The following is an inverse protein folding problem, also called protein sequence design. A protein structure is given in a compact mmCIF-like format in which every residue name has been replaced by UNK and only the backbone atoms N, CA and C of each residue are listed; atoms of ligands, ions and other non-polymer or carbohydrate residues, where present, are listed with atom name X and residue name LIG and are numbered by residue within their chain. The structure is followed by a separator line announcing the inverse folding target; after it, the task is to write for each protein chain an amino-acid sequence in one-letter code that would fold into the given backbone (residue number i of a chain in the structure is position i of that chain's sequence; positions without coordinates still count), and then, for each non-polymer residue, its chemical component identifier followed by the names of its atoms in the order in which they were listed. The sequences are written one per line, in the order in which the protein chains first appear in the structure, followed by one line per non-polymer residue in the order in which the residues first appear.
data_IF_262942790495
#
_entry.id   IF_262942790495
#
_cell.length_a   1.000
_cell.length_b   1.000
_cell.length_c   1.000
_cell.angle_alpha   90.00
_cell.angle_beta   90.00
_cell.angle_gamma   90.00
#
_symmetry.space_group_name_H-M   'P 1'
#
loop_
_entity.id
_entity.type
_entity.pdbx_description
1 polymer ?
#
# COMPACT_ATOMS: atom_id res chain seq x y z
N UNK A 1 14.10 -0.39 20.46
CA UNK A 1 15.34 -1.23 19.40
C UNK A 1 14.84 0.06 18.47
N UNK A 2 16.13 0.11 17.61
CA UNK A 2 15.79 1.55 16.61
C UNK A 2 15.20 1.02 15.64
N UNK A 3 14.47 0.47 15.32
CA UNK A 3 13.16 -0.02 14.14
C UNK A 3 12.57 0.62 14.58
N UNK A 4 11.78 0.67 16.34
CA UNK A 4 10.75 1.17 16.94
C UNK A 4 10.76 2.39 17.31
N UNK A 5 12.32 3.05 17.37
CA UNK A 5 11.98 4.69 17.18
C UNK A 5 11.49 5.34 15.98
N UNK A 6 12.01 4.21 14.68
CA UNK A 6 11.31 5.02 13.31
C UNK A 6 9.65 4.69 13.73
N UNK A 7 8.75 4.36 14.31
CA UNK A 7 7.33 3.65 14.52
C UNK A 7 7.53 2.39 13.78
N UNK A 8 8.64 1.61 14.05
CA UNK A 8 8.27 -0.10 13.42
C UNK A 8 8.69 -0.96 13.92
N UNK A 9 8.01 -1.97 13.57
CA UNK A 9 8.34 -2.93 14.51
C UNK A 9 9.12 -4.31 13.86
N UNK A 10 10.11 -5.04 14.71
CA UNK A 10 10.90 -5.76 14.74
C UNK A 10 10.09 -6.97 14.65
N UNK A 11 10.38 -7.93 13.24
CA UNK A 11 9.65 -9.57 13.47
C UNK A 11 10.40 -10.46 13.54
N UNK A 12 11.70 -10.46 13.57
CA UNK A 12 12.80 -11.38 13.76
C UNK A 12 13.03 -11.74 14.99
N UNK A 13 13.66 -12.69 15.74
CA UNK A 13 13.50 -13.02 16.71
C UNK A 13 14.86 -12.24 17.83
N UNK A 14 15.89 -11.46 17.07
CA UNK A 14 16.82 -11.00 17.66
C UNK A 14 17.48 -10.22 16.70
N UNK A 15 18.06 -9.29 17.34
CA UNK A 15 19.45 -8.93 16.53
C UNK A 15 20.62 -9.23 16.77
N UNK A 16 21.63 -9.84 15.53
CA UNK A 16 22.99 -10.30 15.54
C UNK A 16 23.85 -9.41 14.92
N UNK A 17 24.12 -9.55 14.08
CA UNK A 17 25.41 -8.32 13.38
C UNK A 17 24.79 -7.37 12.22
N UNK A 18 25.92 -6.88 12.23
CA UNK A 18 25.22 -5.31 11.38
C UNK A 18 24.90 -5.73 9.79
N UNK A 19 25.75 -7.03 8.96
CA UNK A 19 25.29 -7.00 7.69
C UNK A 19 23.81 -8.46 7.66
N UNK A 20 23.31 -8.60 8.89
CA UNK A 20 22.43 -9.67 8.78
C UNK A 20 20.95 -9.17 8.28
N UNK A 21 19.84 -9.72 7.68
CA UNK A 21 18.85 -9.96 7.12
C UNK A 21 18.09 -9.57 8.39
N UNK A 22 16.91 -8.29 8.44
CA UNK A 22 16.20 -8.42 9.55
C UNK A 22 14.80 -7.77 9.22
N UNK A 23 13.41 -9.09 9.04
CA UNK A 23 12.72 -8.90 8.67
C UNK A 23 11.75 -7.80 9.81
N UNK A 24 11.08 -6.73 9.46
CA UNK A 24 10.80 -5.35 9.96
C UNK A 24 9.38 -5.01 9.06
N UNK A 25 8.37 -4.66 9.90
CA UNK A 25 7.12 -3.80 9.34
C UNK A 25 7.05 -2.60 9.98
N UNK A 26 6.92 -1.49 8.98
CA UNK A 26 6.94 -0.06 9.32
C UNK A 26 5.52 0.04 9.46
N UNK A 27 5.53 1.68 9.60
CA UNK A 27 4.09 2.20 10.28
C UNK A 27 2.91 2.13 9.14
N UNK A 28 3.35 2.41 7.86
CA UNK A 28 2.57 1.68 6.73
C UNK A 28 2.36 0.56 6.67
N UNK A 29 2.65 -0.64 7.40
CA UNK A 29 2.38 -1.95 7.35
C UNK A 29 3.10 -2.60 5.99
N UNK A 30 4.33 -1.50 5.82
CA UNK A 30 5.07 -2.69 4.47
C UNK A 30 6.25 -3.84 5.72
N UNK A 31 5.80 -4.60 4.76
CA UNK A 31 6.82 -5.88 5.42
C UNK A 31 7.91 -5.94 4.66
N UNK A 32 9.52 -5.82 4.97
CA UNK A 32 10.35 -6.20 4.26
C UNK A 32 11.82 -6.91 4.93
N UNK A 33 12.74 -7.52 4.36
CA UNK A 33 13.86 -7.57 4.88
C UNK A 33 15.02 -6.40 4.62
N UNK A 34 15.94 -6.42 5.43
CA UNK A 34 16.88 -4.99 5.13
C UNK A 34 18.20 -5.60 6.34
N UNK A 35 18.77 -5.17 5.94
CA UNK A 35 20.48 -5.05 7.42
C UNK A 35 19.99 -4.28 8.31
N UNK A 36 20.86 -4.63 9.24
CA UNK A 36 20.85 -3.97 10.72
C UNK A 36 21.20 -2.18 10.37
N UNK A 37 22.67 -2.31 9.39
CA UNK A 37 23.10 -1.31 9.03
C UNK A 37 22.28 -0.07 8.29
N UNK A 38 21.39 -0.75 7.27
CA UNK A 38 19.90 -0.35 6.59
C UNK A 38 19.51 0.49 7.84
N UNK A 39 18.82 -0.33 8.71
CA UNK A 39 17.63 0.18 9.39
C UNK A 39 17.97 1.10 10.11
N UNK A 40 19.28 1.44 10.85
CA UNK A 40 20.13 1.89 12.07
C UNK A 40 20.22 3.81 11.35
N UNK A 41 21.49 3.38 9.56
CA UNK A 41 22.30 4.66 9.68
C UNK A 41 22.01 5.45 8.65
N UNK A 42 20.40 4.65 7.71
CA UNK A 42 19.91 5.31 6.72
C UNK A 42 18.60 5.93 6.87
N UNK A 43 18.28 7.52 6.34
CA UNK A 43 17.69 8.52 6.64
C UNK A 43 16.78 7.82 5.92
N UNK A 44 16.20 7.24 5.17
CA UNK A 44 15.28 6.22 4.64
C UNK A 44 15.44 4.53 4.79
N UNK A 45 14.31 4.07 5.43
CA UNK A 45 14.56 2.74 6.03
C UNK A 45 13.84 1.35 5.17
N UNK A 46 12.54 2.32 5.11
CA UNK A 46 11.69 1.44 4.30
C UNK A 46 11.72 1.66 2.71
N UNK A 47 11.82 0.64 2.10
CA UNK A 47 11.93 0.81 0.50
C UNK A 47 10.72 1.44 -0.15
N UNK A 48 9.65 1.02 0.13
CA UNK A 48 8.26 1.22 -0.06
C UNK A 48 7.87 2.50 0.28
N UNK A 49 8.14 3.14 1.93
CA UNK A 49 7.88 4.84 2.19
C UNK A 49 9.29 5.57 1.04
N UNK A 50 9.88 4.91 1.13
CA UNK A 50 11.62 6.10 0.37
C UNK A 50 11.22 6.26 -1.45
N UNK A 51 10.25 5.36 -1.78
CA UNK A 51 10.29 5.52 -3.31
C UNK A 51 11.18 4.85 -3.93
N UNK A 52 12.25 4.49 -3.80
CA UNK A 52 13.59 4.13 -4.17
C UNK A 52 13.49 2.79 -4.70
N UNK A 53 12.95 1.60 -4.43
CA UNK A 53 12.34 0.56 -5.02
C UNK A 53 10.65 0.10 -4.79
N UNK A 54 10.23 0.47 -5.97
CA UNK A 54 8.53 0.57 -6.57
C UNK A 54 8.19 -0.88 -6.16
N UNK A 55 7.42 -1.01 -5.00
CA UNK A 55 6.10 -2.24 -4.52
C UNK A 55 5.01 -1.51 -4.52
N UNK A 56 4.37 -0.69 -6.33
CA UNK A 56 3.49 0.18 -6.09
C UNK A 56 2.49 -0.53 -6.74
N UNK A 57 2.81 -2.22 -6.44
CA UNK A 57 1.18 -3.27 -5.93
C UNK A 57 0.77 -2.85 -4.60
N UNK A 58 1.75 -2.94 -3.66
CA UNK A 58 1.61 -3.33 -2.04
C UNK A 58 1.22 -1.42 -1.99
N UNK A 59 1.87 -0.43 -2.61
CA UNK A 59 0.95 1.18 -2.30
C UNK A 59 -0.48 0.97 -3.11
N UNK A 60 -0.78 0.74 -4.09
CA UNK A 60 -1.82 0.39 -4.09
C UNK A 60 -3.14 -0.60 -2.77
N UNK A 61 -2.49 -1.89 -2.41
CA UNK A 61 -3.38 -2.29 -1.81
C UNK A 61 -3.60 -1.44 -0.55
N UNK A 62 -2.86 -0.77 -0.03
CA UNK A 62 -2.81 0.00 1.13
C UNK A 62 -3.51 1.18 0.98
N UNK A 63 -3.76 1.77 -0.10
CA UNK A 63 -4.73 2.80 -0.31
C UNK A 63 -5.88 2.21 -0.36
N UNK A 64 -6.10 1.28 -1.19
CA UNK A 64 -7.32 0.28 -1.28
C UNK A 64 -8.14 0.06 0.20
N UNK A 65 -6.79 -1.06 0.84
CA UNK A 65 -7.31 -0.94 2.10
C UNK A 65 -7.87 0.09 3.41
N UNK A 66 -6.69 1.49 3.16
CA UNK A 66 -7.41 2.13 3.96
C UNK A 66 -8.88 3.21 3.79
N UNK A 67 -9.48 2.68 1.95
CA UNK A 67 -10.70 3.15 1.75
C UNK A 67 -11.91 1.80 2.06
N UNK A 68 -11.72 1.70 2.61
CA UNK A 68 -12.19 -0.09 2.77
C UNK A 68 -12.66 -0.81 1.76
N UNK A 69 -11.59 -1.06 0.37
CA UNK A 69 -11.19 -1.80 -0.64
C UNK A 69 -10.58 -3.01 -0.08
N UNK A 70 -10.55 -3.60 -1.40
CA UNK A 70 -9.41 -5.01 -1.64
C UNK A 70 -8.66 -4.79 -2.95
N UNK A 71 -7.81 -5.02 -3.08
CA UNK A 71 -7.63 -5.53 -4.69
C UNK A 71 -7.47 -6.83 -5.29
N UNK A 72 -7.88 -6.54 -6.21
CA UNK A 72 -8.75 -8.11 -6.54
C UNK A 72 -7.37 -8.88 -7.65
N UNK A 73 -6.72 -7.33 -8.36
CA UNK A 73 -5.73 -8.17 -9.42
C UNK A 73 -4.61 -7.99 -9.16
N UNK A 74 -3.39 -8.28 -9.69
CA UNK A 74 -2.14 -7.86 -9.74
C UNK A 74 -1.86 -6.37 -10.63
N UNK A 75 -0.99 -5.75 -9.84
CA UNK A 75 -0.47 -5.04 -10.80
C UNK A 75 0.21 -5.05 -12.09
N UNK A 76 0.23 -4.44 -13.16
CA UNK A 76 0.89 -4.74 -14.24
C UNK A 76 2.07 -3.46 -14.59
N UNK A 77 1.45 -1.88 -14.92
CA UNK A 77 2.13 -1.25 -15.39
C UNK A 77 1.17 -0.06 -14.96
N UNK A 78 1.91 1.29 -15.31
CA UNK A 78 0.82 2.53 -14.51
C UNK A 78 -0.64 2.71 -15.65
N UNK A 79 -0.37 1.96 -16.38
CA UNK A 79 -1.84 2.09 -17.97
C UNK A 79 -3.01 0.87 -17.62
N UNK A 80 -2.47 -0.20 -17.45
CA UNK A 80 -3.46 -1.39 -17.15
C UNK A 80 -4.52 -1.49 -16.08
N UNK A 81 -5.51 -1.31 -16.02
CA UNK A 81 -6.38 -1.54 -15.13
C UNK A 81 -6.08 -2.13 -14.10
N UNK A 82 -6.76 -2.12 -12.77
CA UNK A 82 -7.05 -3.31 -11.74
C UNK A 82 -8.29 -3.45 -11.15
N UNK A 83 -8.11 -4.47 -11.16
CA UNK A 83 -9.66 -5.02 -10.50
C UNK A 83 -9.74 -4.61 -9.14
N UNK A 84 -10.77 -4.02 -8.45
CA UNK A 84 -10.96 -4.01 -6.91
C UNK A 84 -12.59 -4.03 -6.12
N UNK A 85 -12.56 -4.13 -5.03
CA UNK A 85 -14.03 -4.50 -4.29
C UNK A 85 -13.88 -3.57 -3.68
N UNK A 86 -14.94 -2.34 -3.12
CA UNK A 86 -15.46 -1.85 -2.15
C UNK A 86 -16.21 -2.88 -1.23
N UNK A 87 -15.13 -3.43 0.32
CA UNK A 87 -16.06 -3.86 1.06
C UNK A 87 -16.83 -3.68 1.98
N UNK A 88 -18.02 -2.43 1.52
CA UNK A 88 -18.92 -2.10 2.67
C UNK A 88 -20.32 -2.32 1.61
N UNK A 89 -20.19 -1.99 0.16
CA UNK A 89 -20.95 -2.41 -0.98
C UNK A 89 -21.23 -3.25 -1.66
N UNK A 90 -20.00 -4.17 -1.33
CA UNK A 90 -19.83 -5.78 -2.19
C UNK A 90 -19.50 -5.39 -4.03
N UNK A 91 -19.57 -3.94 -4.37
CA UNK A 91 -19.37 -3.75 -5.87
C UNK A 91 -17.74 -3.82 -5.87
N UNK A 92 -17.52 -4.20 -7.62
CA UNK A 92 -16.35 -4.82 -7.85
C UNK A 92 -16.13 -3.75 -9.27
N UNK A 93 -15.47 -3.04 -9.77
CA UNK A 93 -14.83 -2.15 -11.43
C UNK A 93 -13.14 -2.39 -11.21
N UNK A 94 -13.18 -1.95 -12.66
CA UNK A 94 -11.39 -2.21 -13.05
C UNK A 94 -11.53 -0.13 -13.18
N UNK A 95 -10.25 -0.34 -12.61
CA UNK A 95 -9.52 1.22 -12.32
C UNK A 95 -8.37 1.41 -12.84
N UNK A 96 -7.62 2.43 -13.32
CA UNK A 96 -6.47 2.67 -13.83
C UNK A 96 -5.69 2.89 -12.28
N UNK A 97 -4.25 2.56 -12.14
CA UNK A 97 -3.90 2.53 -10.56
C UNK A 97 -3.55 3.98 -10.46
N UNK A 98 -2.84 4.97 -11.42
CA UNK A 98 -2.84 6.07 -11.27
C UNK A 98 -3.98 7.06 -10.50
N UNK A 99 -5.06 6.60 -10.91
CA UNK A 99 -6.47 7.19 -10.17
C UNK A 99 -6.68 6.82 -8.83
N UNK A 100 -6.39 5.71 -8.82
CA UNK A 100 -6.23 5.24 -7.46
C UNK A 100 -5.76 6.11 -6.26
N UNK A 101 -4.20 6.31 -7.11
CA UNK A 101 -3.65 7.96 -5.72
C UNK A 101 -4.17 8.66 -5.96
N UNK A 102 -4.95 9.58 -6.61
CA UNK A 102 -5.57 10.65 -6.77
C UNK A 102 -6.94 10.43 -6.02
N UNK A 103 -6.94 10.02 -4.81
CA UNK A 103 -8.21 9.13 -3.98
C UNK A 103 -9.38 8.86 -4.45
N UNK A 104 -9.56 9.18 -5.51
CA UNK A 104 -10.57 8.21 -6.54
C UNK A 104 -11.51 6.77 -6.16
N UNK A 105 -11.08 6.32 -4.88
CA UNK A 105 -11.87 5.05 -4.70
C UNK A 105 -13.49 5.55 -4.22
N UNK A 106 -13.87 6.24 -3.17
CA UNK A 106 -15.05 7.05 -3.45
C UNK A 106 -15.26 8.46 -3.84
N UNK A 107 -15.66 8.73 -4.89
CA UNK A 107 -16.04 9.64 -5.86
C UNK A 107 -17.32 9.89 -5.49
N UNK A 108 -18.00 11.01 -4.86
CA UNK A 108 -18.88 11.91 -4.54
C UNK A 108 -19.06 12.81 -5.55
N UNK A 109 -19.20 12.06 -7.27
CA UNK A 109 -19.88 13.37 -7.64
C UNK A 109 -21.00 12.99 -8.93
N UNK A 110 -21.74 13.50 -8.91
CA UNK A 110 -22.83 13.12 -9.87
C UNK A 110 -23.35 13.37 -11.34
N UNK A 111 -23.86 12.29 -12.17
CA UNK A 111 -24.27 11.84 -13.56
C UNK A 111 -22.75 11.74 -14.19
N UNK A 112 -22.32 10.92 -14.84
CA UNK A 112 -22.09 10.55 -16.12
C UNK A 112 -21.53 8.97 -16.21
N UNK A 113 -22.24 7.96 -15.84
CA UNK A 113 -21.75 6.35 -16.93
C UNK A 113 -20.68 5.83 -16.08
N UNK A 114 -21.18 4.85 -14.71
CA UNK A 114 -20.24 3.64 -14.32
C UNK A 114 -19.22 3.28 -14.96
N UNK A 115 -18.31 4.56 -14.84
CA UNK A 115 -16.26 3.98 -14.49
C UNK A 115 -15.90 4.79 -13.41
N UNK A 116 -16.29 5.12 -12.03
CA UNK A 116 -15.46 6.21 -11.38
C UNK A 116 -15.53 5.82 -10.11
N UNK A 117 -16.13 4.61 -9.63
CA UNK A 117 -15.99 4.19 -8.48
C UNK A 117 -17.44 3.40 -7.51
N UNK A 118 -17.22 3.06 -6.34
CA UNK A 118 -18.42 2.88 -5.75
C UNK A 118 -19.49 3.92 -5.00
N UNK A 119 -20.29 4.11 -5.89
CA UNK A 119 -21.26 5.27 -5.27
C UNK A 119 -22.31 4.40 -4.36
N UNK A 120 -22.73 5.18 -3.26
CA UNK A 120 -23.72 4.96 -2.67
C UNK A 120 -25.10 5.45 -3.30
N UNK A 121 -26.13 4.41 -4.00
CA UNK A 121 -27.63 4.71 -4.22
C UNK A 121 -28.31 5.13 -2.84
N UNK A 122 -28.43 6.54 -2.79
CA UNK A 122 -29.66 7.09 -2.23
C UNK A 122 -31.02 6.60 -2.47
N UNK A 123 -31.16 5.07 -1.92
CA UNK A 123 -33.05 5.84 -2.15
C UNK A 123 -33.62 7.09 -1.89
#
# INVERSE_FOLDING_TARGET
MYVEHKGGVLLSNKWTYAKDKYKVKCQNEHIFEATADRLMNKPTWCPYCSHHAGDFENEVKQIVHKQNGQLLSRYQNAVTHVRVKCNIHNYEWDIMPLNIKKEAMVSNMQFTIFRKGCVRLLD
#
